data_IF_223894185974
#
_entry.id   IF_223894185974
#
_cell.length_a   1.000
_cell.length_b   1.000
_cell.length_c   1.000
_cell.angle_alpha   90.00
_cell.angle_beta   90.00
_cell.angle_gamma   90.00
#
_symmetry.space_group_name_H-M   'P 1'
#
loop_
_entity.id
_entity.type
_entity.pdbx_description
1 polymer ?
#
# COMPACT_ATOMS: atom_id res chain seq x y z
N UNK A 1 7.33 -41.76 -23.72
CA UNK A 1 6.71 -40.74 -22.80
C UNK A 1 7.93 -39.81 -22.74
N UNK A 2 7.92 -38.50 -23.25
CA UNK A 2 8.76 -37.68 -22.89
C UNK A 2 7.69 -36.65 -21.90
N UNK A 3 8.66 -36.77 -20.41
CA UNK A 3 7.99 -35.55 -19.73
C UNK A 3 8.76 -34.66 -20.35
N UNK A 4 7.22 -33.80 -20.31
CA UNK A 4 8.03 -32.04 -20.77
C UNK A 4 8.08 -31.77 -19.30
N UNK A 5 9.55 -31.18 -18.86
CA UNK A 5 9.96 -30.62 -18.14
C UNK A 5 9.59 -28.95 -18.52
N UNK A 6 8.54 -28.97 -18.04
CA UNK A 6 7.89 -26.75 -17.51
C UNK A 6 8.90 -26.50 -17.04
N UNK A 7 9.74 -25.23 -18.15
CA UNK A 7 10.82 -24.30 -17.27
C UNK A 7 10.26 -23.87 -15.91
N UNK A 8 10.58 -23.98 -14.72
CA UNK A 8 9.87 -22.96 -13.67
C UNK A 8 9.86 -21.74 -14.05
N UNK A 9 8.41 -21.09 -14.23
CA UNK A 9 8.20 -19.85 -14.80
C UNK A 9 8.92 -18.71 -13.97
N UNK A 10 9.87 -18.11 -14.37
CA UNK A 10 10.40 -17.02 -14.02
C UNK A 10 9.72 -16.27 -13.97
N UNK A 11 9.72 -15.31 -12.81
CA UNK A 11 8.76 -14.08 -12.60
C UNK A 11 8.84 -13.12 -13.67
N UNK A 12 7.94 -12.53 -14.26
CA UNK A 12 7.74 -12.04 -15.31
C UNK A 12 8.12 -10.72 -15.01
N UNK A 13 8.25 -10.01 -13.77
CA UNK A 13 8.82 -8.76 -13.23
C UNK A 13 9.49 -8.83 -12.07
N UNK A 14 10.80 -8.43 -12.08
CA UNK A 14 11.63 -8.84 -10.81
C UNK A 14 12.03 -7.15 -9.98
N UNK A 15 11.73 -6.62 -10.75
CA UNK A 15 11.75 -5.02 -9.90
C UNK A 15 10.78 -3.94 -10.78
N UNK A 16 10.84 -2.96 -10.29
CA UNK A 16 10.03 -1.98 -10.89
C UNK A 16 8.72 -1.72 -11.04
N UNK A 17 8.00 -0.43 -11.74
CA UNK A 17 6.26 -0.54 -11.52
C UNK A 17 5.54 -1.31 -12.64
N UNK A 18 4.72 -2.04 -12.70
CA UNK A 18 4.24 -3.21 -13.38
C UNK A 18 2.79 -2.44 -13.72
N UNK A 19 2.42 -3.17 -14.59
CA UNK A 19 0.39 -2.79 -15.18
C UNK A 19 -0.08 -3.27 -14.52
N UNK A 20 -1.04 -2.00 -14.18
CA UNK A 20 -2.06 -2.37 -13.44
C UNK A 20 -3.44 -3.83 -13.85
N UNK A 21 -3.32 -3.94 -15.02
CA UNK A 21 -3.96 -5.33 -15.57
C UNK A 21 -3.94 -6.53 -14.71
N UNK A 22 -2.73 -6.31 -14.18
CA UNK A 22 -2.28 -7.57 -13.40
C UNK A 22 -3.14 -7.56 -11.89
N UNK A 23 -3.79 -6.58 -11.53
CA UNK A 23 -4.44 -6.44 -10.31
C UNK A 23 -5.62 -6.97 -10.49
N UNK A 24 -6.54 -7.04 -9.07
CA UNK A 24 -7.55 -7.85 -9.04
C UNK A 24 -8.74 -6.46 -9.16
N UNK A 25 -9.94 -6.34 -8.96
CA UNK A 25 -10.90 -5.14 -9.46
C UNK A 25 -10.50 -4.19 -8.10
N UNK A 26 -10.40 -2.83 -8.69
CA UNK A 26 -10.26 -1.83 -7.98
C UNK A 26 -11.11 -0.88 -8.27
N UNK A 27 -11.92 -0.06 -7.56
CA UNK A 27 -12.80 0.89 -8.28
C UNK A 27 -12.15 1.96 -9.00
N UNK A 28 -12.08 3.16 -10.20
CA UNK A 28 -11.00 4.18 -10.10
C UNK A 28 -11.88 5.22 -9.78
N UNK A 29 -12.93 5.59 -9.75
CA UNK A 29 -14.55 6.04 -9.40
C UNK A 29 -15.16 5.75 -8.11
N UNK A 30 -15.49 6.05 -6.97
CA UNK A 30 -16.02 5.57 -5.79
C UNK A 30 -16.70 6.59 -4.75
N UNK A 31 -17.76 6.60 -6.10
CA UNK A 31 -18.81 8.24 -5.16
C UNK A 31 -20.40 7.58 -5.46
N UNK A 32 -20.53 6.45 -3.48
CA UNK A 32 -21.47 5.97 -3.82
C UNK A 32 -21.61 6.24 -2.06
N UNK A 33 -21.70 7.10 -2.10
CA UNK A 33 -22.37 8.11 -0.77
C UNK A 33 -21.79 7.49 0.14
N UNK A 34 -20.80 6.41 0.27
CA UNK A 34 -19.94 5.92 1.44
C UNK A 34 -18.46 6.49 1.37
N UNK A 35 -17.83 5.92 2.81
CA UNK A 35 -16.70 6.43 3.31
C UNK A 35 -15.26 5.40 2.97
N UNK A 36 -14.31 5.74 3.61
CA UNK A 36 -13.39 4.78 3.43
C UNK A 36 -13.35 3.36 3.60
N UNK A 37 -14.32 3.29 5.04
CA UNK A 37 -14.97 1.85 5.39
C UNK A 37 -15.71 1.39 4.05
N UNK A 38 -16.10 1.52 3.90
CA UNK A 38 -17.64 1.47 2.40
C UNK A 38 -16.76 0.59 1.50
N UNK A 39 -15.98 1.76 1.29
CA UNK A 39 -14.69 1.60 0.19
C UNK A 39 -13.85 0.15 0.67
N UNK A 40 -12.97 -0.01 1.47
CA UNK A 40 -12.61 -0.79 2.06
C UNK A 40 -13.32 -2.14 1.88
N UNK A 41 -14.79 -2.48 1.96
CA UNK A 41 -15.73 -3.57 2.10
C UNK A 41 -15.78 -4.00 0.63
N UNK A 42 -15.91 -3.13 0.01
CA UNK A 42 -15.67 -3.37 -1.58
C UNK A 42 -14.68 -3.87 -2.42
N UNK A 43 -13.02 -3.86 -1.67
CA UNK A 43 -12.12 -4.19 -1.89
C UNK A 43 -11.70 -5.71 -1.39
N UNK A 44 -12.04 -6.21 -0.02
CA UNK A 44 -12.12 -6.75 0.65
C UNK A 44 -12.04 -8.38 -0.37
N UNK A 45 -13.22 -8.28 -0.66
CA UNK A 45 -13.68 -9.94 -1.90
C UNK A 45 -11.97 -10.00 -3.21
N UNK A 46 -11.70 -8.96 -3.23
CA UNK A 46 -10.38 -9.11 -3.86
C UNK A 46 -8.91 -9.39 -3.64
N UNK A 47 -9.19 -9.40 -2.29
CA UNK A 47 -7.51 -9.52 -1.62
C UNK A 47 -7.12 -8.18 -1.30
N UNK A 48 -7.21 -7.14 -1.21
CA UNK A 48 -7.41 -5.95 -0.84
C UNK A 48 -7.18 -6.01 1.04
N UNK A 49 -6.28 -4.90 1.52
CA UNK A 49 -6.35 -4.98 3.01
C UNK A 49 -6.17 -3.44 3.54
N UNK A 50 -6.91 -2.98 3.73
CA UNK A 50 -6.90 -1.58 4.44
C UNK A 50 -5.80 -1.56 5.42
N UNK A 51 -4.96 -0.27 5.65
CA UNK A 51 -3.78 -0.12 6.63
C UNK A 51 -4.42 1.25 7.10
N UNK A 52 -4.16 1.22 8.49
CA UNK A 52 -4.32 2.61 9.13
C UNK A 52 -3.16 3.68 9.56
N UNK A 53 -2.31 2.55 10.03
CA UNK A 53 -1.10 2.31 11.23
C UNK A 53 0.25 2.11 10.26
N UNK A 54 1.01 2.80 9.99
CA UNK A 54 2.34 2.98 9.65
C UNK A 54 3.88 3.34 10.24
N UNK A 55 4.72 2.82 10.33
CA UNK A 55 5.92 3.13 10.61
C UNK A 55 6.01 2.17 12.19
N UNK A 56 6.88 2.37 13.14
CA UNK A 56 6.98 1.41 13.61
C UNK A 56 6.35 1.68 15.01
N UNK A 57 5.98 3.26 15.12
CA UNK A 57 4.92 3.04 16.32
C UNK A 57 3.55 3.96 16.13
N UNK A 58 2.82 2.77 15.21
CA UNK A 58 1.81 3.39 14.71
C UNK A 58 1.22 4.16 14.13
N UNK A 59 1.69 5.24 13.31
CA UNK A 59 1.34 6.82 13.42
C UNK A 59 -0.02 6.33 11.99
N UNK A 60 -0.78 7.39 12.17
CA UNK A 60 -1.70 7.39 11.60
C UNK A 60 -1.41 7.87 9.36
N UNK A 61 -1.81 6.45 8.84
CA UNK A 61 -1.56 6.47 7.46
C UNK A 61 -2.78 7.10 6.72
N UNK A 62 -2.80 8.28 6.26
CA UNK A 62 -4.29 8.97 5.84
C UNK A 62 -4.67 9.96 6.95
N UNK A 63 -5.86 10.47 6.28
CA UNK A 63 -7.04 10.97 7.29
C UNK A 63 -7.92 10.40 7.24
N UNK A 64 -8.74 9.43 7.92
CA UNK A 64 -9.90 8.55 7.87
C UNK A 64 -11.05 9.69 8.60
N UNK A 65 -12.07 9.28 8.08
CA UNK A 65 -12.75 8.60 6.78
C UNK A 65 -12.49 8.85 5.51
N UNK A 66 -11.78 9.94 5.26
CA UNK A 66 -12.02 10.79 4.45
C UNK A 66 -10.45 10.12 3.00
N UNK A 67 -9.89 9.95 3.75
CA UNK A 67 -8.73 9.20 2.78
C UNK A 67 -8.01 8.23 3.91
N UNK A 68 -7.92 6.92 3.08
CA UNK A 68 -7.30 5.46 3.30
C UNK A 68 -6.48 5.03 2.08
N UNK A 69 -5.60 4.40 3.09
CA UNK A 69 -4.91 3.18 1.84
C UNK A 69 -5.17 1.65 2.04
N UNK A 70 -5.35 1.24 1.05
CA UNK A 70 -5.72 -0.45 0.88
C UNK A 70 -3.92 -0.83 0.20
N UNK A 71 -3.63 -1.56 0.90
CA UNK A 71 -2.59 -2.84 -0.05
C UNK A 71 -2.98 -4.23 -0.74
N UNK A 72 -2.43 -4.49 -1.59
CA UNK A 72 -3.10 -5.76 -1.83
C UNK A 72 -1.17 -6.76 -2.46
N UNK A 73 -1.46 -8.03 -1.50
CA UNK A 73 -0.43 -8.59 -2.24
C UNK A 73 -0.39 -9.61 -2.91
N UNK A 74 0.15 -10.04 -4.37
CA UNK A 74 -0.60 -11.08 -5.19
C UNK A 74 -0.53 -12.36 -4.57
N UNK A 75 -1.28 -13.11 -4.44
CA UNK A 75 -1.22 -14.61 -4.32
C UNK A 75 -0.39 -15.10 -4.56
N UNK A 76 -0.38 -15.01 -5.73
CA UNK A 76 0.73 -15.75 -6.83
C UNK A 76 2.09 -14.73 -7.28
N UNK A 77 2.59 -13.95 -6.33
CA UNK A 77 4.14 -13.27 -6.01
C UNK A 77 4.25 -12.69 -7.64
N UNK A 78 3.02 -12.33 -8.32
CA UNK A 78 3.59 -11.22 -9.50
C UNK A 78 3.81 -10.01 -9.34
N UNK A 79 2.76 -9.24 -8.58
CA UNK A 79 2.52 -7.61 -8.48
C UNK A 79 2.37 -7.41 -6.92
N UNK A 80 2.86 -6.32 -6.17
CA UNK A 80 2.39 -5.52 -4.87
C UNK A 80 1.89 -4.42 -5.60
N UNK A 81 0.93 -3.76 -4.89
CA UNK A 81 -0.07 -2.24 -4.54
C UNK A 81 -0.06 -1.72 -3.69
N UNK A 82 -0.72 -0.61 -4.12
CA UNK A 82 -1.73 -0.25 -3.24
C UNK A 82 -2.33 1.09 -3.89
N UNK A 83 -3.46 1.17 -3.37
CA UNK A 83 -4.90 1.92 -3.83
C UNK A 83 -4.63 2.95 -2.72
N UNK A 84 -4.98 4.24 -3.16
CA UNK A 84 -5.01 5.92 -2.54
C UNK A 84 -6.93 6.09 -2.65
N UNK A 85 -7.56 5.85 -1.86
CA UNK A 85 -8.99 6.64 -1.44
C UNK A 85 -8.82 8.24 -1.40
N UNK A 86 -9.33 9.06 -1.67
CA UNK A 86 -9.48 10.51 -0.83
C UNK A 86 -10.89 10.77 -1.81
N UNK A 87 -11.90 11.04 -0.67
CA UNK A 87 -13.10 11.46 -1.03
C UNK A 87 -14.36 11.08 -2.23
N UNK A 88 -13.77 9.96 -2.72
CA UNK A 88 -14.14 9.51 -3.81
C UNK A 88 -13.01 9.03 -5.09
N UNK A 89 -12.45 9.70 -5.27
CA UNK A 89 -11.07 9.75 -5.92
C UNK A 89 -10.57 8.61 -5.52
N UNK A 90 -9.74 7.93 -6.79
CA UNK A 90 -8.76 6.55 -6.08
C UNK A 90 -7.54 6.38 -7.32
N UNK A 91 -6.49 6.46 -6.84
CA UNK A 91 -5.44 6.03 -7.56
C UNK A 91 -4.69 4.60 -6.92
N UNK A 92 -3.98 4.72 -7.97
CA UNK A 92 -3.21 3.13 -7.77
C UNK A 92 -1.84 3.02 -8.14
N UNK A 93 -0.93 2.32 -7.99
CA UNK A 93 0.39 2.45 -8.06
C UNK A 93 0.66 0.38 -7.94
N UNK A 94 1.27 -0.23 -8.59
CA UNK A 94 1.83 -1.50 -9.04
C UNK A 94 3.32 -1.68 -9.13
N UNK A 95 3.51 -2.59 -8.17
CA UNK A 95 5.33 -2.49 -8.22
C UNK A 95 5.45 -4.72 -8.31
N UNK A 96 6.54 -4.71 -8.83
CA UNK A 96 7.18 -6.22 -9.07
C UNK A 96 7.34 -7.24 -7.24
N UNK A 97 8.23 -5.96 -6.97
CA UNK A 97 8.43 -6.48 -5.15
C UNK A 97 7.52 -5.39 -4.19
N UNK A 98 7.24 -6.32 -2.74
CA UNK A 98 7.06 -5.96 -1.74
C UNK A 98 7.72 -4.54 -1.24
N UNK A 99 8.53 -4.76 -1.43
CA UNK A 99 9.94 -3.77 -0.56
C UNK A 99 9.42 -2.49 -1.55
N UNK A 100 9.66 -2.62 -2.63
CA UNK A 100 8.98 -1.19 -3.89
C UNK A 100 7.91 -0.47 -3.90
N UNK A 101 6.63 -0.94 -3.37
CA UNK A 101 5.12 -0.97 -2.60
C UNK A 101 5.90 -0.18 -1.37
N UNK A 102 6.58 -0.96 -0.41
CA UNK A 102 6.56 -0.41 0.76
C UNK A 102 6.99 0.92 0.54
N UNK A 103 8.40 0.73 -0.20
CA UNK A 103 9.22 2.04 -0.29
C UNK A 103 8.37 3.17 -0.28
N UNK A 104 7.25 3.27 -2.03
CA UNK A 104 6.49 3.77 -2.35
C UNK A 104 5.10 4.24 -1.11
N UNK A 105 5.26 3.31 -0.22
CA UNK A 105 3.80 3.77 0.89
C UNK A 105 4.49 4.30 2.35
N UNK A 106 6.30 4.30 2.14
CA UNK A 106 6.74 5.11 2.67
C UNK A 106 6.79 6.39 2.89
N UNK A 107 7.30 6.97 1.56
CA UNK A 107 7.27 8.11 0.54
C UNK A 107 5.54 8.95 0.86
N UNK A 108 4.89 8.22 1.03
CA UNK A 108 3.39 8.65 0.88
C UNK A 108 2.93 8.98 2.69
N UNK A 109 2.88 7.99 3.32
CA UNK A 109 3.07 8.49 4.85
C UNK A 109 4.12 10.02 5.30
N UNK A 110 5.64 10.08 4.95
CA UNK A 110 5.91 11.44 5.15
C UNK A 110 4.72 12.40 4.26
N UNK A 111 4.38 11.92 3.48
CA UNK A 111 3.71 13.61 2.85
C UNK A 111 1.93 13.85 3.57
N UNK A 112 1.47 12.99 4.52
CA UNK A 112 0.24 12.76 5.38
C UNK A 112 0.56 13.45 6.21
N UNK A 113 1.89 12.94 7.15
CA UNK A 113 2.47 13.64 8.00
C UNK A 113 2.85 14.68 8.36
N UNK A 114 3.64 14.99 6.86
CA UNK A 114 3.89 16.81 6.87
C UNK A 114 2.76 17.77 6.95
N UNK A 115 1.46 17.41 6.18
CA UNK A 115 0.07 18.30 5.81
C UNK A 115 -0.84 18.23 7.49
N UNK A 116 -0.16 17.02 8.77
CA UNK A 116 -1.14 16.48 9.86
C UNK A 116 -0.36 16.72 11.10
N UNK A 117 -1.04 17.20 12.00
CA UNK A 117 -0.60 17.06 13.31
C UNK A 117 -0.70 15.78 13.88
N UNK A 118 -0.79 14.44 13.09
CA UNK A 118 -1.18 13.11 13.42
C UNK A 118 0.32 12.13 13.45
N UNK A 119 0.80 13.09 12.67
CA UNK A 119 2.02 11.81 12.15
C UNK A 119 3.52 12.24 13.36
N UNK A 120 4.66 12.04 13.42
CA UNK A 120 5.63 12.06 14.35
C UNK A 120 6.18 13.19 13.82
N UNK A 121 6.34 14.10 14.99
CA UNK A 121 6.96 15.77 14.90
C UNK A 121 8.29 15.75 14.73
N UNK A 122 8.95 14.77 14.35
CA UNK A 122 10.28 14.71 13.64
C UNK A 122 10.76 13.62 12.28
N UNK A 123 9.17 13.56 11.60
CA UNK A 123 9.73 13.20 10.83
C UNK A 123 10.24 13.78 9.55
N UNK A 124 10.86 13.07 8.39
CA UNK A 124 11.66 13.46 7.53
C UNK A 124 10.88 14.28 6.46
N UNK A 125 11.53 15.43 5.80
CA UNK A 125 10.76 15.84 4.85
C UNK A 125 10.33 15.12 3.75
N UNK A 126 8.85 15.52 3.38
CA UNK A 126 8.39 14.34 1.88
C UNK A 126 8.91 14.13 1.17
N UNK A 127 9.93 15.02 0.91
CA UNK A 127 10.80 15.02 -0.46
C UNK A 127 11.93 13.89 -0.14
N UNK A 128 12.45 13.42 0.92
CA UNK A 128 13.21 12.63 1.37
C UNK A 128 13.37 11.28 0.42
N UNK A 129 14.19 10.94 -0.38
CA UNK A 129 14.39 9.76 -1.01
C UNK A 129 14.36 8.51 -0.31
N UNK A 130 13.69 7.51 -0.53
CA UNK A 130 12.84 6.22 0.18
C UNK A 130 14.08 5.50 0.59
N UNK A 131 15.12 4.90 -0.24
CA UNK A 131 16.83 4.89 0.55
C UNK A 131 17.01 5.61 1.66
N UNK A 132 16.13 6.70 1.96
CA UNK A 132 16.92 8.18 2.93
C UNK A 132 16.06 8.09 4.06
N UNK A 133 14.98 7.25 3.80
CA UNK A 133 13.79 7.21 5.19
C UNK A 133 14.41 6.94 6.78
N UNK A 134 14.41 6.85 7.61
CA UNK A 134 15.26 6.07 8.77
C UNK A 134 13.79 5.26 8.86
N UNK A 135 14.82 3.65 9.55
CA UNK A 135 13.56 2.59 9.68
C UNK A 135 12.37 2.80 10.54
N UNK A 136 12.56 3.90 11.10
CA UNK A 136 11.66 3.79 12.08
C UNK A 136 10.19 4.44 11.65
N UNK A 137 10.31 4.97 10.91
CA UNK A 137 9.41 5.80 10.02
C UNK A 137 9.09 4.89 8.71
N UNK A 138 9.46 3.44 8.45
CA UNK A 138 9.13 2.57 7.57
C UNK A 138 8.37 1.44 7.56
N UNK A 139 7.54 1.10 6.49
CA UNK A 139 6.57 -0.45 6.76
C UNK A 139 5.09 -0.25 7.51
N UNK A 140 4.70 -1.29 7.25
CA UNK A 140 3.35 -1.59 8.10
C UNK A 140 3.72 -1.37 9.59
N UNK A 141 2.72 -0.85 9.80
CA UNK A 141 2.93 -1.26 12.08
C UNK A 141 2.39 -2.53 12.16
N UNK A 142 3.41 -3.04 12.96
CA UNK A 142 3.12 -4.63 13.39
C UNK A 142 3.30 -4.32 14.93
N UNK A 143 1.61 -4.10 15.57
CA UNK A 143 1.57 -4.14 16.62
C UNK A 143 2.24 -5.30 17.53
N UNK A 144 3.14 -4.75 18.81
CA UNK A 144 3.96 -6.06 19.34
C UNK A 144 2.86 -6.80 20.54
N UNK A 145 2.38 -7.99 20.54
CA UNK A 145 1.30 -8.67 21.67
C UNK A 145 1.16 -7.77 23.16
N UNK A 146 1.73 -6.88 23.49
CA UNK A 146 2.04 -5.71 24.61
C UNK A 146 1.08 -4.55 24.35
N UNK A 147 0.47 -4.28 23.01
CA UNK A 147 -0.93 -3.86 22.45
C UNK A 147 -1.97 -4.18 22.65
N UNK A 148 -2.23 -5.06 22.66
CA UNK A 148 -3.70 -5.35 22.23
C UNK A 148 -4.18 -5.81 23.78
#
# INVERSE_FOLDING_TARGET
MTHASYPSSARPFVSGPVPLELLPFVPEDFHDGGDADTWLAHLGPWGWTGVRDWGTEGWDLGNWPYQAVALYDSPFELCYAFAVYTEGDVSVEAWATREERDASVDVLALHYWSDSERGPADAPDPSTPPAEIPPRFRGPYEPTDTDA
#
